data_IF_936934185827
#
_entry.id   IF_936934185827
#
_cell.length_a   1.000
_cell.length_b   1.000
_cell.length_c   1.000
_cell.angle_alpha   90.00
_cell.angle_beta   90.00
_cell.angle_gamma   90.00
#
_symmetry.space_group_name_H-M   'P 1'
#
loop_
_entity.id
_entity.type
_entity.pdbx_description
1 polymer ?
#
# COMPACT_ATOMS: atom_id res chain seq x y z
N UNK A 1 -20.82 14.20 -1.58
CA UNK A 1 -21.35 13.59 -2.74
C UNK A 1 -22.31 12.18 -1.78
N UNK A 2 -23.34 11.91 -2.33
CA UNK A 2 -24.63 10.80 -1.62
C UNK A 2 -23.91 9.75 -1.30
N UNK A 3 -24.29 8.81 -0.10
CA UNK A 3 -23.73 7.77 0.23
C UNK A 3 -23.93 7.04 -1.31
N UNK A 4 -22.51 5.97 -1.90
CA UNK A 4 -23.05 5.06 -1.99
C UNK A 4 -24.02 4.23 -2.26
N UNK A 5 -24.58 3.67 -1.69
CA UNK A 5 -25.54 3.06 -1.38
C UNK A 5 -27.03 3.77 -1.66
N UNK A 6 -27.10 5.12 -1.71
CA UNK A 6 -28.14 5.79 -2.32
C UNK A 6 -28.01 6.40 -3.53
N UNK A 7 -27.25 6.07 -4.53
CA UNK A 7 -26.94 6.29 -6.00
C UNK A 7 -27.94 4.67 -6.49
N UNK A 8 -28.79 5.24 -7.33
CA UNK A 8 -29.36 3.94 -8.57
C UNK A 8 -28.28 3.59 -8.91
N UNK A 9 -28.29 1.88 -9.39
CA UNK A 9 -27.43 1.38 -10.00
C UNK A 9 -27.37 2.03 -11.29
N UNK A 10 -27.74 2.48 -12.02
CA UNK A 10 -27.70 3.35 -13.80
C UNK A 10 -26.75 4.55 -13.09
N UNK A 11 -26.85 5.01 -12.08
CA UNK A 11 -25.91 6.47 -10.94
C UNK A 11 -24.41 5.60 -11.31
N UNK A 12 -24.45 4.39 -10.16
CA UNK A 12 -23.03 3.88 -10.02
C UNK A 12 -22.56 3.13 -11.28
N UNK A 13 -23.22 2.29 -11.96
CA UNK A 13 -22.64 2.32 -13.38
C UNK A 13 -22.15 3.63 -14.16
N UNK A 14 -22.32 4.45 -14.17
CA UNK A 14 -22.13 5.92 -14.64
C UNK A 14 -20.80 6.29 -13.96
N UNK A 15 -20.72 6.03 -12.70
CA UNK A 15 -20.15 6.51 -11.76
C UNK A 15 -18.64 5.79 -12.09
N UNK A 16 -18.76 4.12 -12.01
CA UNK A 16 -17.82 3.37 -12.23
C UNK A 16 -17.06 3.25 -13.94
N UNK A 17 -17.69 3.55 -14.73
CA UNK A 17 -17.39 3.98 -16.03
C UNK A 17 -16.45 5.14 -15.93
N UNK A 18 -16.14 5.77 -14.98
CA UNK A 18 -15.85 7.15 -15.11
C UNK A 18 -15.91 8.05 -16.96
N UNK A 19 -14.64 8.18 -17.49
CA UNK A 19 -14.55 8.80 -18.25
C UNK A 19 -14.77 7.98 -19.52
N UNK A 20 -14.49 6.47 -19.51
CA UNK A 20 -14.77 5.38 -20.80
C UNK A 20 -16.14 6.07 -21.24
N UNK A 21 -16.00 6.01 -22.21
CA UNK A 21 -17.14 6.18 -23.57
C UNK A 21 -18.24 4.75 -23.57
N UNK A 22 -19.48 5.28 -23.29
CA UNK A 22 -20.56 4.01 -23.06
C UNK A 22 -20.38 2.89 -24.46
N UNK A 23 -19.78 3.13 -25.96
CA UNK A 23 -19.50 2.40 -26.52
C UNK A 23 -18.25 1.79 -26.17
N UNK A 24 -17.30 1.72 -25.52
CA UNK A 24 -16.39 0.92 -25.33
C UNK A 24 -16.77 0.50 -23.73
N UNK A 25 -17.34 0.53 -22.87
CA UNK A 25 -18.24 -0.51 -21.95
C UNK A 25 -18.97 -1.51 -22.49
N UNK A 26 -19.47 -0.93 -23.66
CA UNK A 26 -20.58 -1.56 -24.78
C UNK A 26 -19.43 -3.11 -25.19
N UNK A 27 -18.43 -2.76 -25.49
CA UNK A 27 -17.66 -3.56 -26.27
C UNK A 27 -17.14 -4.44 -24.93
N UNK A 28 -16.17 -3.37 -24.16
CA UNK A 28 -15.60 -4.49 -23.03
C UNK A 28 -16.23 -5.79 -21.98
N UNK A 29 -17.52 -5.56 -22.11
CA UNK A 29 -18.84 -6.33 -21.18
C UNK A 29 -19.32 -6.90 -22.31
N UNK A 30 -19.04 -6.91 -23.86
CA UNK A 30 -19.63 -8.17 -24.67
C UNK A 30 -21.09 -7.74 -24.14
N UNK A 31 -21.85 -6.43 -24.61
CA UNK A 31 -23.49 -6.28 -24.27
C UNK A 31 -23.59 -5.41 -25.44
N UNK A 32 -24.94 -5.17 -25.81
CA UNK A 32 -25.02 -4.36 -26.46
C UNK A 32 -25.04 -2.62 -25.76
N UNK A 33 -24.72 -1.50 -26.78
CA UNK A 33 -24.61 -0.11 -26.57
C UNK A 33 -26.06 0.38 -25.94
N UNK A 34 -27.05 -0.32 -26.57
CA UNK A 34 -28.09 0.11 -26.46
C UNK A 34 -28.85 -0.10 -24.48
N UNK A 35 -28.46 -1.27 -24.46
CA UNK A 35 -28.17 -2.05 -22.87
C UNK A 35 -27.32 -1.28 -21.90
N UNK A 36 -26.42 -0.49 -22.54
CA UNK A 36 -25.93 0.56 -21.39
C UNK A 36 -26.26 1.63 -21.41
N UNK A 37 -26.59 2.24 -22.40
CA UNK A 37 -27.57 3.61 -22.10
C UNK A 37 -28.83 3.14 -21.62
N UNK A 38 -29.16 2.02 -21.56
CA UNK A 38 -30.74 2.02 -20.37
C UNK A 38 -30.10 1.83 -19.49
N UNK A 39 -28.92 1.11 -18.64
CA UNK A 39 -28.67 0.58 -17.75
C UNK A 39 -28.63 2.07 -16.87
N UNK A 40 -27.46 3.22 -17.71
CA UNK A 40 -27.09 4.18 -17.22
C UNK A 40 -28.59 5.35 -16.75
N UNK A 41 -29.56 4.91 -17.66
CA UNK A 41 -30.66 5.82 -17.28
C UNK A 41 -31.85 5.25 -16.03
N UNK A 42 -31.16 3.99 -15.92
CA UNK A 42 -32.28 3.27 -14.80
C UNK A 42 -33.42 2.49 -15.33
N UNK A 43 -33.38 2.84 -17.08
CA UNK A 43 -34.37 2.09 -17.53
C UNK A 43 -34.70 0.77 -18.18
N UNK A 44 -35.80 0.17 -17.48
CA UNK A 44 -35.62 -1.59 -17.69
C UNK A 44 -34.71 -2.50 -16.68
N UNK A 45 -35.41 -3.77 -16.95
CA UNK A 45 -34.26 -4.31 -15.88
C UNK A 45 -33.13 -4.97 -16.32
N UNK A 46 -32.84 -5.05 -15.54
CA UNK A 46 -31.19 -5.45 -15.99
C UNK A 46 -30.91 -7.11 -15.29
N UNK A 47 -30.82 -8.25 -16.42
CA UNK A 47 -30.99 -9.72 -16.41
C UNK A 47 -29.47 -9.56 -15.64
N UNK A 48 -29.28 -10.79 -14.58
CA UNK A 48 -28.19 -11.32 -13.96
C UNK A 48 -26.99 -11.45 -14.92
N UNK A 49 -26.98 -12.14 -16.10
CA UNK A 49 -25.86 -12.38 -17.00
C UNK A 49 -25.51 -10.68 -17.57
N UNK A 50 -26.63 -9.92 -18.05
CA UNK A 50 -25.76 -8.31 -18.39
C UNK A 50 -25.32 -8.27 -16.53
N UNK A 51 -25.72 -8.01 -15.23
CA UNK A 51 -25.60 -7.73 -14.29
C UNK A 51 -23.80 -7.89 -14.54
N UNK A 52 -23.73 -9.24 -14.85
CA UNK A 52 -21.93 -10.13 -14.69
C UNK A 52 -21.48 -9.42 -15.64
N UNK A 53 -21.83 -9.33 -16.56
CA UNK A 53 -21.14 -8.55 -17.98
C UNK A 53 -20.44 -7.41 -18.23
N UNK A 54 -21.45 -6.53 -17.34
CA UNK A 54 -21.01 -5.20 -16.53
C UNK A 54 -20.04 -5.15 -15.58
N UNK A 55 -20.41 -5.86 -14.66
CA UNK A 55 -19.28 -5.73 -13.81
C UNK A 55 -17.90 -6.28 -14.06
N UNK A 56 -17.71 -7.15 -14.85
CA UNK A 56 -16.93 -7.81 -15.49
C UNK A 56 -16.10 -6.21 -16.33
N UNK A 57 -16.97 -5.63 -17.37
CA UNK A 57 -16.13 -5.21 -18.06
C UNK A 57 -16.01 -3.61 -17.48
N UNK A 58 -16.70 -3.29 -16.40
CA UNK A 58 -16.50 -2.30 -15.11
C UNK A 58 -14.97 -2.55 -14.54
N UNK A 59 -14.38 -3.67 -14.15
CA UNK A 59 -13.22 -4.53 -13.46
C UNK A 59 -14.10 -4.06 -12.45
N UNK A 60 -14.81 -4.80 -11.77
CA UNK A 60 -15.57 -4.48 -10.08
C UNK A 60 -16.44 -5.49 -10.13
N UNK A 61 -17.00 -5.97 -8.68
CA UNK A 61 -18.06 -7.10 -8.56
C UNK A 61 -19.50 -6.64 -8.00
N UNK A 62 -20.06 -7.22 -8.42
CA UNK A 62 -21.77 -7.36 -8.93
C UNK A 62 -22.45 -6.42 -7.30
N UNK A 63 -21.96 -6.80 -6.84
CA UNK A 63 -21.92 -6.33 -5.02
C UNK A 63 -21.60 -5.18 -5.34
N UNK A 64 -20.79 -4.00 -5.90
CA UNK A 64 -20.23 -2.61 -5.43
C UNK A 64 -21.11 -2.45 -6.97
N UNK A 65 -22.28 -3.02 -8.28
CA UNK A 65 -22.93 -2.16 -8.96
C UNK A 65 -23.80 -2.32 -8.14
N UNK A 66 -24.76 -3.41 -7.56
CA UNK A 66 -25.83 -3.46 -7.10
C UNK A 66 -25.87 -2.26 -5.62
N UNK A 67 -24.92 -1.99 -5.35
CA UNK A 67 -24.57 -0.94 -4.10
C UNK A 67 -24.82 -1.62 -2.54
N UNK A 68 -24.27 -2.57 -2.42
CA UNK A 68 -24.13 -3.28 -1.26
C UNK A 68 -22.29 -3.24 -0.73
N UNK A 69 -21.54 -2.84 -1.75
CA UNK A 69 -20.19 -2.21 -1.24
C UNK A 69 -19.42 -1.32 -2.14
N UNK A 70 -19.10 -0.06 -1.69
CA UNK A 70 -18.63 1.43 -1.80
C UNK A 70 -17.27 0.75 -2.40
N UNK A 71 -17.20 1.27 -4.10
CA UNK A 71 -15.92 1.29 -4.07
C UNK A 71 -14.89 1.87 -3.03
N UNK A 72 -13.66 0.89 -3.35
CA UNK A 72 -12.48 1.93 -2.68
C UNK A 72 -11.82 2.74 -2.69
N UNK A 73 -11.63 4.29 -1.99
CA UNK A 73 -11.53 5.51 -2.09
C UNK A 73 -10.61 5.82 -3.30
N UNK A 74 -10.62 6.99 -3.77
CA UNK A 74 -9.39 7.14 -4.82
C UNK A 74 -9.32 6.03 -5.97
N UNK A 75 -9.90 4.96 -5.82
CA UNK A 75 -9.16 4.21 -7.03
C UNK A 75 -10.31 4.33 -8.45
N UNK A 76 -9.45 4.57 -9.30
CA UNK A 76 -9.79 5.01 -10.42
C UNK A 76 -10.18 3.45 -10.99
N UNK A 77 -10.29 3.31 -12.30
CA UNK A 77 -10.36 1.92 -13.40
C UNK A 77 -9.06 1.09 -13.40
N UNK A 78 -8.22 1.45 -13.55
CA UNK A 78 -6.86 0.93 -14.16
C UNK A 78 -6.69 0.17 -13.22
N UNK A 79 -6.83 0.90 -11.61
CA UNK A 79 -6.21 0.66 -10.08
C UNK A 79 -7.55 -0.67 -9.81
N UNK A 80 -8.50 -0.41 -9.97
CA UNK A 80 -9.67 -1.62 -9.93
C UNK A 80 -8.82 -3.13 -10.76
N UNK A 81 -8.94 -2.86 -11.68
CA UNK A 81 -8.25 -3.80 -12.77
C UNK A 81 -7.19 -4.26 -12.19
N UNK A 82 -6.08 -3.54 -11.60
CA UNK A 82 -4.68 -3.90 -11.47
C UNK A 82 -4.65 -4.89 -10.21
N UNK A 83 -5.69 -4.22 -9.51
CA UNK A 83 -6.04 -5.26 -8.14
C UNK A 83 -6.97 -6.47 -8.69
N UNK A 84 -7.36 -6.46 -9.41
CA UNK A 84 -8.40 -7.88 -9.57
C UNK A 84 -7.14 -8.62 -10.23
N UNK A 85 -6.76 -8.36 -11.04
CA UNK A 85 -5.44 -9.40 -11.81
C UNK A 85 -4.80 -9.44 -10.68
N UNK A 86 -3.96 -8.97 -9.93
CA UNK A 86 -3.19 -9.10 -8.39
C UNK A 86 -4.12 -10.24 -7.79
N UNK A 87 -5.33 -10.11 -7.68
CA UNK A 87 -5.94 -10.82 -6.63
C UNK A 87 -6.38 -12.29 -7.20
N UNK A 88 -6.33 -12.18 -8.70
CA UNK A 88 -6.84 -13.54 -8.93
C UNK A 88 -5.14 -14.26 -9.53
N UNK A 89 -4.08 -13.45 -9.67
CA UNK A 89 -3.16 -14.26 -9.61
C UNK A 89 -2.47 -14.67 -7.99
N UNK A 90 -3.14 -13.88 -6.84
CA UNK A 90 -2.44 -14.46 -5.51
C UNK A 90 -3.29 -15.98 -5.46
N UNK A 91 -4.36 -16.09 -5.74
CA UNK A 91 -5.68 -16.86 -5.06
C UNK A 91 -5.27 -18.49 -6.61
N UNK A 92 -4.82 -17.72 -7.44
CA UNK A 92 -4.61 -19.05 -8.43
C UNK A 92 -3.38 -19.46 -7.94
N UNK A 93 -2.22 -18.97 -8.23
CA UNK A 93 -1.03 -19.20 -7.75
C UNK A 93 -1.15 -20.16 -6.03
N UNK A 94 -2.21 -19.44 -5.37
CA UNK A 94 -1.84 -20.33 -4.13
C UNK A 94 -2.91 -21.95 -3.94
N UNK A 95 -3.71 -21.95 -4.67
CA UNK A 95 -4.93 -23.02 -5.12
C UNK A 95 -4.10 -24.17 -6.11
N UNK A 96 -3.70 -23.20 -6.83
CA UNK A 96 -2.97 -24.58 -7.86
C UNK A 96 -3.96 -24.56 -8.93
N UNK A 97 -4.82 -23.92 -9.37
CA UNK A 97 -6.12 -24.07 -10.45
C UNK A 97 -5.65 -23.94 -11.93
N UNK A 98 -4.33 -23.15 -11.76
CA UNK A 98 -4.29 -22.28 -13.28
C UNK A 98 -3.26 -23.55 -14.42
N UNK A 99 -4.11 -23.83 -15.10
CA UNK A 99 -3.64 -24.49 -16.97
C UNK A 99 -3.27 -23.51 -17.82
N UNK A 100 -2.32 -23.92 -18.36
CA UNK A 100 -1.98 -22.95 -19.74
C UNK A 100 -0.68 -22.17 -19.65
N UNK A 101 0.58 -22.46 -18.85
CA UNK A 101 1.56 -22.24 -18.90
C UNK A 101 2.71 -23.27 -19.17
N UNK A 102 2.95 -23.08 -20.37
CA UNK A 102 3.82 -24.23 -20.80
C UNK A 102 5.49 -24.58 -20.35
N UNK A 103 5.71 -23.05 -20.77
CA UNK A 103 7.29 -22.84 -20.43
C UNK A 103 7.48 -21.74 -19.72
N UNK A 104 7.26 -21.94 -18.34
CA UNK A 104 8.13 -20.82 -17.58
C UNK A 104 8.78 -20.06 -17.67
N UNK A 105 9.01 -18.75 -17.23
CA UNK A 105 10.18 -17.78 -17.40
C UNK A 105 11.19 -18.35 -16.29
N UNK A 106 12.52 -17.91 -16.81
CA UNK A 106 13.88 -18.51 -15.66
C UNK A 106 13.97 -17.87 -14.26
N UNK A 107 14.04 -18.28 -13.51
CA UNK A 107 14.70 -17.96 -12.04
C UNK A 107 15.09 -16.52 -12.10
N UNK A 108 15.95 -16.03 -12.70
CA UNK A 108 17.21 -15.35 -12.78
C UNK A 108 15.46 -13.62 -13.51
N UNK A 109 14.94 -14.16 -14.69
CA UNK A 109 13.57 -13.07 -14.97
C UNK A 109 12.58 -13.01 -13.99
N UNK A 110 11.93 -13.97 -13.32
CA UNK A 110 11.18 -14.22 -12.12
C UNK A 110 12.17 -12.89 -10.87
N UNK A 111 13.54 -13.53 -10.72
CA UNK A 111 14.15 -12.35 -9.88
C UNK A 111 14.35 -10.74 -10.15
N UNK A 112 14.36 -10.66 -11.44
CA UNK A 112 14.53 -9.06 -11.97
C UNK A 112 13.09 -8.58 -12.05
N UNK A 113 12.10 -9.69 -12.49
CA UNK A 113 10.46 -9.39 -12.28
C UNK A 113 9.78 -9.06 -10.45
N UNK A 114 10.10 -9.41 -10.24
CA UNK A 114 10.01 -9.49 -8.22
C UNK A 114 10.80 -8.42 -7.95
N UNK A 115 11.62 -7.67 -8.20
CA UNK A 115 13.09 -6.08 -8.08
C UNK A 115 11.78 -5.15 -8.70
N UNK A 116 11.61 -5.59 -10.17
CA UNK A 116 10.78 -4.41 -10.91
C UNK A 116 9.10 -4.02 -10.22
N UNK A 117 8.82 -5.29 -9.02
CA UNK A 117 7.36 -5.20 -8.75
C UNK A 117 7.79 -4.43 -7.82
N UNK A 118 8.67 -4.32 -6.91
CA UNK A 118 8.95 -3.63 -5.72
C UNK A 118 9.42 -2.22 -6.30
N UNK A 119 10.45 -1.82 -7.47
CA UNK A 119 10.05 -0.10 -7.86
C UNK A 119 9.12 -0.19 -8.26
N UNK A 120 8.35 -0.53 -9.10
CA UNK A 120 6.79 -0.02 -9.48
C UNK A 120 5.87 0.10 -7.67
N UNK A 121 6.30 -0.50 -6.79
CA UNK A 121 5.54 -0.24 -5.13
C UNK A 121 5.87 1.10 -4.81
N UNK A 122 7.04 0.81 -4.98
CA UNK A 122 7.64 2.58 -3.99
C UNK A 122 7.86 3.60 -5.12
N UNK A 123 6.93 3.33 -6.69
CA UNK A 123 6.82 4.41 -7.00
C UNK A 123 5.38 4.65 -7.45
N UNK A 124 4.46 4.36 -7.11
CA UNK A 124 2.91 4.06 -6.60
C UNK A 124 2.45 3.77 -8.36
N UNK A 125 3.03 2.55 -8.43
CA UNK A 125 2.63 2.34 -9.98
C UNK A 125 2.05 1.38 -9.95
N UNK A 126 0.63 1.24 -9.25
CA UNK A 126 -0.59 0.13 -9.23
C UNK A 126 -0.22 -0.99 -10.22
N UNK A 127 -0.50 -0.52 -11.56
CA UNK A 127 -0.71 -1.46 -13.08
C UNK A 127 0.95 -1.86 -12.99
N UNK A 128 2.38 -1.68 -13.10
CA UNK A 128 3.42 -2.22 -13.07
C UNK A 128 3.56 -3.17 -11.96
N UNK A 129 3.20 -3.02 -10.53
CA UNK A 129 3.39 -3.71 -9.47
C UNK A 129 2.16 -5.34 -9.57
N UNK A 130 1.27 -5.00 -10.32
CA UNK A 130 -0.19 -5.91 -10.88
C UNK A 130 0.85 -6.97 -11.46
N UNK A 131 1.46 -6.36 -13.11
CA UNK A 131 1.65 -6.44 -13.90
C UNK A 131 2.82 -7.84 -13.62
N UNK A 132 3.93 -7.22 -12.69
CA UNK A 132 5.02 -7.95 -12.29
C UNK A 132 4.73 -8.78 -11.50
N UNK A 133 4.52 -8.42 -10.73
CA UNK A 133 4.11 -9.38 -9.25
C UNK A 133 2.77 -10.75 -9.52
N UNK A 134 1.92 -10.52 -10.81
CA UNK A 134 1.19 -11.42 -11.28
C UNK A 134 2.00 -12.43 -12.29
N UNK A 135 2.77 -11.73 -12.97
CA UNK A 135 4.06 -12.78 -13.43
C UNK A 135 4.52 -13.43 -12.84
N UNK A 136 5.14 -12.92 -11.99
CA UNK A 136 5.98 -13.91 -10.72
C UNK A 136 5.61 -14.83 -10.04
N UNK A 137 3.86 -14.74 -9.62
CA UNK A 137 3.34 -15.46 -8.80
C UNK A 137 2.55 -16.79 -9.76
N UNK A 138 2.20 -16.40 -10.78
CA UNK A 138 1.83 -17.42 -12.28
C UNK A 138 2.49 -18.37 -12.49
N UNK A 139 3.81 -18.01 -13.14
CA UNK A 139 5.05 -18.32 -13.63
C UNK A 139 5.79 -19.38 -12.56
N UNK A 140 6.31 -18.39 -11.70
CA UNK A 140 7.36 -18.62 -10.32
C UNK A 140 6.85 -19.94 -9.77
N UNK A 141 5.38 -19.81 -9.78
CA UNK A 141 4.31 -21.15 -8.87
C UNK A 141 4.76 -22.54 -9.46
N UNK A 142 4.17 -22.82 -11.05
CA UNK A 142 4.55 -23.35 -12.01
C UNK A 142 6.13 -24.29 -11.65
N UNK A 143 6.94 -23.15 -11.96
CA UNK A 143 8.49 -23.31 -12.01
C UNK A 143 8.63 -24.46 -10.30
N UNK A 144 8.23 -23.53 -9.59
CA UNK A 144 8.27 -24.23 -7.80
C UNK A 144 7.79 -25.57 -7.90
N UNK A 145 6.65 -25.75 -8.43
CA UNK A 145 6.00 -26.83 -8.34
C UNK A 145 6.69 -28.03 -8.70
N UNK A 146 7.70 -28.28 -9.88
CA UNK A 146 8.95 -29.27 -9.91
C UNK A 146 10.37 -28.84 -9.72
N UNK A 147 10.68 -27.91 -9.58
CA UNK A 147 11.79 -27.14 -8.85
C UNK A 147 12.12 -28.47 -7.84
N UNK A 148 13.78 -28.56 -7.70
CA UNK A 148 14.21 -29.41 -6.36
C UNK A 148 15.25 -28.46 -6.25
N UNK A 149 16.07 -28.59 -4.69
CA UNK A 149 16.93 -28.25 -4.27
C UNK A 149 17.27 -26.59 -4.21
N UNK A 150 18.54 -26.03 -4.37
CA UNK A 150 18.74 -25.00 -4.88
C UNK A 150 17.67 -23.71 -5.37
N UNK A 151 17.30 -24.75 -6.40
CA UNK A 151 16.38 -23.31 -7.26
C UNK A 151 15.14 -23.88 -6.35
N UNK A 152 14.45 -24.49 -5.79
CA UNK A 152 13.66 -24.38 -5.21
C UNK A 152 13.38 -23.33 -4.33
N UNK A 153 14.41 -23.48 -3.68
CA UNK A 153 14.96 -22.71 -2.03
C UNK A 153 14.59 -21.05 -2.78
N UNK A 154 15.27 -21.35 -3.64
CA UNK A 154 15.90 -19.46 -4.31
C UNK A 154 14.20 -19.23 -4.82
N UNK A 155 13.42 -19.99 -5.68
CA UNK A 155 11.98 -19.53 -6.15
C UNK A 155 11.03 -19.35 -5.20
N UNK A 156 11.48 -20.12 -4.07
CA UNK A 156 10.21 -19.97 -2.45
C UNK A 156 10.63 -18.40 -2.16
N UNK A 157 11.82 -18.52 -1.58
CA UNK A 157 12.48 -17.05 -1.70
C UNK A 157 11.70 -15.85 -2.78
N UNK A 158 11.89 -15.72 -3.61
CA UNK A 158 11.35 -15.13 -4.88
C UNK A 158 9.96 -14.73 -4.80
N UNK A 159 9.07 -15.95 -4.42
CA UNK A 159 8.00 -16.08 -4.54
C UNK A 159 7.11 -15.34 -3.21
N UNK A 160 7.77 -15.94 -1.93
CA UNK A 160 7.43 -14.81 -1.22
C UNK A 160 7.60 -13.73 -1.07
N UNK A 161 8.87 -13.09 -1.76
CA UNK A 161 8.92 -11.94 -1.57
C UNK A 161 7.69 -11.33 -2.87
N UNK A 162 7.58 -11.55 -3.69
CA UNK A 162 5.89 -11.16 -4.68
C UNK A 162 4.53 -11.26 -4.27
N UNK A 163 4.40 -12.20 -3.20
CA UNK A 163 3.29 -12.13 -2.24
C UNK A 163 3.41 -10.98 -1.27
N UNK A 164 4.70 -10.94 -1.12
CA UNK A 164 5.08 -9.99 0.24
C UNK A 164 4.42 -8.35 -0.51
N UNK A 165 4.94 -8.14 -1.58
CA UNK A 165 4.39 -7.16 -2.37
C UNK A 165 3.12 -6.88 -2.80
N UNK A 166 2.62 -7.67 -3.16
CA UNK A 166 0.97 -8.20 -3.33
C UNK A 166 0.16 -7.62 -2.31
N UNK A 167 0.66 -8.19 -0.82
CA UNK A 167 -0.08 -7.79 0.56
C UNK A 167 0.37 -6.52 0.68
N UNK A 168 1.48 -6.01 0.79
CA UNK A 168 1.78 -4.76 0.80
C UNK A 168 1.00 -3.18 -0.32
N UNK A 169 0.86 -3.64 -1.15
CA UNK A 169 -0.23 -3.13 -2.35
C UNK A 169 -1.84 -3.30 -1.95
N UNK A 170 -1.84 -4.30 -1.87
CA UNK A 170 -3.56 -4.90 -0.74
C UNK A 170 -3.81 -3.71 0.16
N UNK A 171 -2.81 -3.98 1.27
CA UNK A 171 -3.10 -3.60 2.52
C UNK A 171 -3.10 -1.88 2.02
N UNK A 172 -2.31 -1.17 1.42
CA UNK A 172 -2.72 0.45 0.99
C UNK A 172 -3.93 0.40 0.27
N UNK A 173 -4.46 0.02 -0.13
CA UNK A 173 -5.99 0.08 -0.99
C UNK A 173 -6.97 -0.38 0.15
N UNK A 174 -7.07 -1.28 0.77
CA UNK A 174 -7.66 -1.69 2.20
C UNK A 174 -8.71 -3.14 1.99
N UNK A 175 -7.64 -3.47 0.76
CA UNK A 175 -8.04 -5.11 0.68
C UNK A 175 -7.65 -6.27 1.69
N UNK A 176 -8.03 -6.25 2.92
CA UNK A 176 -7.45 -6.61 3.90
C UNK A 176 -7.39 -8.13 3.79
N UNK A 177 -8.12 -8.70 3.16
CA UNK A 177 -8.15 -10.41 3.21
C UNK A 177 -7.42 -10.61 2.15
N UNK A 178 -7.63 -9.88 1.09
CA UNK A 178 -6.48 -10.42 -0.11
C UNK A 178 -4.91 -10.17 0.60
N UNK A 179 -4.46 -9.03 1.45
CA UNK A 179 -3.33 -8.92 1.84
C UNK A 179 -2.70 -10.29 3.01
N UNK A 180 -3.84 -10.71 3.69
CA UNK A 180 -3.99 -12.19 4.70
C UNK A 180 -3.32 -13.57 3.55
N UNK A 181 -4.51 -13.36 2.46
CA UNK A 181 -4.06 -13.96 1.64
C UNK A 181 -2.79 -14.68 1.14
N UNK A 182 -2.05 -13.25 0.91
CA UNK A 182 -0.82 -13.15 -0.02
C UNK A 182 0.39 -13.58 1.63
N UNK A 183 0.01 -13.14 2.23
CA UNK A 183 0.99 -13.09 3.36
C UNK A 183 0.46 -15.03 3.88
N UNK A 184 -0.25 -15.52 3.79
CA UNK A 184 -0.37 -16.75 4.12
C UNK A 184 0.23 -17.79 3.03
N UNK A 185 0.28 -17.77 1.93
CA UNK A 185 1.32 -18.31 1.22
C UNK A 185 2.39 -18.36 1.02
N UNK A 186 3.12 -16.60 1.36
CA UNK A 186 4.24 -16.12 1.40
C UNK A 186 5.39 -16.61 2.68
N UNK A 187 4.28 -17.43 3.64
CA UNK A 187 5.20 -17.73 5.14
C UNK A 187 5.40 -19.12 5.01
N UNK A 188 4.28 -19.71 4.22
CA UNK A 188 4.66 -20.97 3.99
C UNK A 188 5.98 -20.79 3.35
N UNK A 189 5.98 -20.47 2.02
CA UNK A 189 7.38 -20.05 0.87
C UNK A 189 8.35 -20.18 1.84
N UNK A 190 8.24 -18.88 2.34
CA UNK A 190 9.38 -18.17 2.96
C UNK A 190 10.15 -19.31 4.48
N UNK A 191 8.75 -20.27 4.70
CA UNK A 191 9.29 -21.23 6.01
C UNK A 191 10.21 -22.41 5.06
N UNK A 192 9.69 -22.89 4.08
CA UNK A 192 10.47 -23.73 3.18
C UNK A 192 11.54 -23.25 2.77
N UNK A 193 11.79 -21.90 2.62
CA UNK A 193 12.85 -21.46 2.17
C UNK A 193 14.43 -21.27 2.90
N UNK A 194 13.88 -21.38 4.19
CA UNK A 194 14.66 -21.12 5.08
C UNK A 194 15.48 -20.17 5.59
N UNK A 195 14.99 -18.89 5.06
CA UNK A 195 15.97 -17.39 5.31
C UNK A 195 14.34 -16.46 6.23
N UNK A 196 14.95 -16.37 7.59
CA UNK A 196 14.70 -16.21 8.74
C UNK A 196 14.64 -14.30 8.42
N UNK A 197 15.34 -13.90 7.38
CA UNK A 197 15.10 -12.25 7.43
C UNK A 197 13.81 -12.04 6.57
N UNK A 198 13.16 -13.26 5.44
CA UNK A 198 12.38 -13.19 4.73
C UNK A 198 10.91 -13.17 5.21
N UNK A 199 11.58 -13.88 6.64
CA UNK A 199 10.59 -13.94 7.31
C UNK A 199 9.95 -13.21 8.12
N UNK A 200 11.10 -12.58 8.70
CA UNK A 200 10.40 -11.54 9.33
C UNK A 200 9.93 -10.00 8.73
N UNK A 201 10.60 -9.52 7.69
CA UNK A 201 10.05 -8.81 6.79
C UNK A 201 8.63 -8.89 6.30
N UNK A 202 8.06 -10.56 6.45
CA UNK A 202 6.37 -10.67 6.38
C UNK A 202 5.78 -10.79 7.44
N UNK A 203 6.48 -10.43 8.75
CA UNK A 203 5.51 -10.31 9.48
C UNK A 203 5.64 -8.60 9.67
N UNK A 204 6.46 -7.85 9.72
CA UNK A 204 6.48 -6.46 9.81
C UNK A 204 5.25 -6.20 8.39
N UNK A 205 5.22 -6.53 7.48
CA UNK A 205 3.99 -6.38 6.79
C UNK A 205 2.51 -6.87 7.84
N UNK A 206 2.65 -7.93 8.19
CA UNK A 206 1.23 -8.54 8.80
C UNK A 206 1.38 -6.96 10.03
N UNK A 207 2.11 -6.99 10.48
CA UNK A 207 1.99 -5.90 11.77
C UNK A 207 0.95 -4.59 10.95
N UNK A 208 1.29 -4.13 9.91
CA UNK A 208 0.74 -3.23 8.93
C UNK A 208 -0.47 -2.99 9.14
N UNK A 209 -0.89 -4.74 8.41
CA UNK A 209 -2.65 -5.32 8.22
C UNK A 209 -3.02 -4.88 9.61
N UNK A 210 -2.49 -5.78 10.76
CA UNK A 210 -3.01 -5.44 12.28
C UNK A 210 -3.21 -4.67 12.20
N UNK A 211 -2.61 -3.30 12.14
CA UNK A 211 -2.74 -1.58 12.77
C UNK A 211 -3.59 -1.19 11.78
N UNK A 212 -3.85 -1.71 10.42
CA UNK A 212 -5.27 -1.06 9.47
C UNK A 212 -6.43 -1.33 9.95
N UNK A 213 -6.39 -2.38 10.83
CA UNK A 213 -7.73 -3.37 10.97
C UNK A 213 -7.78 -2.70 12.30
N UNK A 214 -7.16 -2.05 13.19
CA UNK A 214 -7.19 -1.36 14.70
C UNK A 214 -7.17 -2.61 15.52
N UNK A 215 -6.15 -3.58 15.13
CA UNK A 215 -5.48 -4.80 16.20
C UNK A 215 -4.51 -4.27 16.73
N UNK A 216 -4.35 -3.41 17.50
CA UNK A 216 -2.75 -2.48 17.56
C UNK A 216 -2.32 -3.62 18.46
N UNK A 217 -2.81 -4.04 19.61
CA UNK A 217 -1.89 -5.59 20.58
C UNK A 217 -1.19 -6.27 19.43
N UNK A 218 -1.82 -6.94 18.88
CA UNK A 218 -1.50 -7.43 17.76
C UNK A 218 -0.39 -7.64 16.94
N UNK A 219 -0.40 -6.22 16.57
CA UNK A 219 0.29 -5.46 15.32
C UNK A 219 1.63 -5.08 16.15
N UNK A 220 1.72 -4.58 17.46
CA UNK A 220 3.03 -4.62 18.85
C UNK A 220 3.58 -5.91 18.61
N UNK A 221 3.18 -7.17 18.72
CA UNK A 221 2.88 -8.42 19.41
C UNK A 221 4.25 -9.10 18.39
N UNK A 222 3.27 -9.33 16.55
CA UNK A 222 3.81 -9.69 16.01
C UNK A 222 5.31 -9.05 15.34
N UNK A 223 4.97 -7.59 15.20
CA UNK A 223 6.37 -7.22 14.99
C UNK A 223 7.73 -7.35 15.85
N UNK A 224 7.66 -7.28 17.40
CA UNK A 224 8.53 -7.12 18.66
C UNK A 224 8.71 -9.14 18.26
N UNK A 225 7.97 -9.67 18.14
CA UNK A 225 8.22 -11.29 18.01
C UNK A 225 9.08 -11.64 17.08
N UNK A 226 8.99 -10.88 15.86
CA UNK A 226 9.93 -11.19 14.84
C UNK A 226 10.79 -10.83 14.71
N UNK A 227 11.16 -9.25 15.53
CA UNK A 227 12.86 -8.50 15.76
C UNK A 227 13.51 -9.21 16.94
N UNK A 228 12.93 -10.09 17.93
CA UNK A 228 13.62 -10.82 18.71
C UNK A 228 13.69 -12.04 17.89
N UNK A 229 13.20 -12.74 17.04
CA UNK A 229 13.70 -13.94 16.52
C UNK A 229 14.96 -13.97 15.31
N UNK A 230 15.35 -12.43 15.01
CA UNK A 230 16.22 -12.30 13.82
C UNK A 230 17.45 -11.05 15.08
N UNK A 231 17.34 -10.76 16.31
CA UNK A 231 17.76 -9.86 16.66
C UNK A 231 19.23 -9.98 16.40
N UNK A 232 20.27 -8.33 15.74
CA UNK A 232 21.32 -8.59 15.52
C UNK A 232 22.23 -8.57 16.51
N UNK A 233 23.19 -9.66 16.71
CA UNK A 233 24.67 -8.87 16.75
C UNK A 233 25.07 -7.65 16.80
N UNK A 234 24.96 -6.17 17.58
CA UNK A 234 25.85 -5.38 17.29
C UNK A 234 26.92 -5.15 16.39
N UNK A 235 27.27 -5.87 17.27
CA UNK A 235 28.91 -5.80 16.93
C UNK A 235 29.07 -6.54 15.17
N UNK A 236 28.41 -8.00 14.91
CA UNK A 236 28.64 -8.51 13.61
C UNK A 236 27.38 -9.25 12.89
N UNK A 237 26.20 -7.74 12.93
CA UNK A 237 25.31 -7.99 12.46
C UNK A 237 25.31 -7.90 10.63
N UNK A 238 24.58 -8.83 10.04
CA UNK A 238 24.46 -8.62 8.73
C UNK A 238 23.49 -7.49 8.67
N UNK A 239 23.93 -7.38 7.14
CA UNK A 239 23.09 -6.16 6.88
C UNK A 239 21.21 -5.94 6.55
N UNK A 240 20.83 -7.55 5.69
CA UNK A 240 20.01 -7.78 6.17
C UNK A 240 18.89 -7.94 7.15
N UNK A 241 19.90 -8.50 8.38
CA UNK A 241 19.44 -8.51 9.39
C UNK A 241 19.30 -7.59 10.40
N UNK A 242 19.60 -6.61 9.70
CA UNK A 242 20.00 -4.88 10.47
C UNK A 242 18.84 -4.53 10.11
N UNK A 243 18.06 -4.73 8.50
CA UNK A 243 17.11 -4.08 7.97
C UNK A 243 15.53 -4.72 8.44
N UNK A 244 15.85 -6.29 8.60
CA UNK A 244 14.88 -6.40 8.97
C UNK A 244 14.38 -6.32 10.34
N UNK A 245 15.46 -6.40 11.27
CA UNK A 245 15.22 -6.30 12.86
C UNK A 245 14.36 -4.80 12.73
N UNK A 246 15.29 -3.42 12.47
CA UNK A 246 14.72 -1.98 12.57
C UNK A 246 13.77 -1.69 12.28
N UNK A 247 13.25 -2.06 10.71
CA UNK A 247 11.75 -2.45 10.39
C UNK A 247 10.88 -2.71 10.89
N UNK A 248 10.90 -4.18 11.80
CA UNK A 248 10.07 -4.12 12.59
C UNK A 248 10.08 -3.60 13.96
N UNK A 249 11.09 -3.18 14.57
CA UNK A 249 11.41 -1.88 15.67
C UNK A 249 10.03 -0.69 14.95
N UNK A 250 10.22 -0.08 13.70
CA UNK A 250 9.44 0.78 13.83
C UNK A 250 8.01 0.14 13.27
N UNK A 251 7.35 -0.67 13.02
CA UNK A 251 6.37 -1.19 12.80
C UNK A 251 5.83 -1.60 14.25
N UNK A 252 6.93 -2.13 15.32
CA UNK A 252 6.59 -1.88 16.78
C UNK A 252 6.07 -0.39 17.29
N UNK A 253 6.63 0.02 16.83
CA UNK A 253 7.09 1.77 17.26
C UNK A 253 5.85 2.38 17.03
N UNK A 254 5.68 2.52 15.28
CA UNK A 254 3.89 2.76 15.07
C UNK A 254 3.20 2.40 15.87
N UNK A 255 2.48 1.14 15.77
CA UNK A 255 1.84 0.41 16.54
C UNK A 255 1.07 0.77 18.13
N UNK A 256 2.17 0.94 18.53
CA UNK A 256 2.04 1.63 20.14
C UNK A 256 1.66 3.14 20.03
N UNK A 257 2.43 3.71 18.84
CA UNK A 257 2.08 4.98 18.99
C UNK A 257 0.69 5.30 19.10
N UNK A 258 0.18 4.52 18.09
CA UNK A 258 -1.52 4.18 17.73
C UNK A 258 -2.19 3.90 18.74
N UNK A 259 -2.14 3.03 19.90
CA UNK A 259 -2.05 3.01 21.27
C UNK A 259 -2.19 3.92 22.15
N UNK A 260 -1.66 5.04 21.74
CA UNK A 260 -0.81 6.34 22.91
C UNK A 260 -0.07 5.72 23.83
N UNK A 261 0.47 4.93 23.30
CA UNK A 261 1.43 4.27 24.85
C UNK A 261 3.08 4.59 24.47
N UNK A 262 3.25 6.31 24.58
CA UNK A 262 4.29 6.68 24.26
C UNK A 262 5.61 6.08 25.02
N UNK A 263 5.96 5.55 25.80
CA UNK A 263 7.16 4.75 25.97
C UNK A 263 7.57 4.11 25.60
N UNK A 264 6.61 2.99 25.11
CA UNK A 264 6.72 2.05 24.25
C UNK A 264 7.38 2.32 23.11
N UNK A 265 6.47 3.06 22.69
CA UNK A 265 6.76 3.50 21.29
C UNK A 265 8.42 4.39 21.28
N UNK A 266 8.58 4.91 22.11
CA UNK A 266 10.21 5.68 22.23
C UNK A 266 11.28 4.92 22.30
N UNK A 267 11.12 3.55 23.26
CA UNK A 267 11.66 2.17 23.60
C UNK A 267 12.40 1.30 21.63
N UNK A 268 10.85 0.89 21.59
CA UNK A 268 11.21 0.10 20.22
C UNK A 268 11.77 1.61 19.15
N UNK A 269 11.34 2.81 18.58
CA UNK A 269 12.43 3.75 17.75
C UNK A 269 13.69 3.66 18.41
N UNK A 270 13.78 4.07 19.67
CA UNK A 270 15.43 3.98 20.36
C UNK A 270 16.22 2.44 19.35
N UNK A 271 15.42 1.40 19.58
CA UNK A 271 16.39 0.32 19.25
C UNK A 271 16.06 0.19 17.32
N UNK A 272 15.25 0.78 16.69
CA UNK A 272 15.22 1.00 15.29
C UNK A 272 16.81 1.96 14.83
N UNK A 273 16.53 2.83 15.76
CA UNK A 273 17.39 4.27 15.61
C UNK A 273 19.20 3.42 16.09
N UNK A 274 19.31 2.65 16.59
CA UNK A 274 20.49 1.78 16.70
C UNK A 274 21.03 0.95 15.98
N UNK A 275 19.65 0.01 15.22
CA UNK A 275 19.53 -0.23 13.72
C UNK A 275 20.54 0.06 12.96
N UNK A 276 19.21 1.11 12.30
CA UNK A 276 19.70 2.12 12.00
C UNK A 276 21.48 2.90 11.69
N UNK A 277 21.54 3.12 12.74
CA UNK A 277 23.06 3.88 13.30
C UNK A 277 23.86 2.73 13.03
N UNK A 278 24.12 1.53 12.84
CA UNK A 278 24.67 0.56 12.77
C UNK A 278 25.03 0.26 10.95
N UNK A 279 23.61 0.27 10.38
CA UNK A 279 23.94 0.42 9.32
C UNK A 279 24.67 1.08 8.07
N UNK A 280 24.40 2.44 9.27
CA UNK A 280 25.06 3.91 8.86
C UNK A 280 24.80 4.59 7.66
N UNK A 281 23.84 3.77 6.57
CA UNK A 281 23.20 4.71 5.55
C UNK A 281 21.97 4.20 4.94
N UNK A 282 20.97 4.49 4.21
CA UNK A 282 19.80 4.05 4.04
C UNK A 282 20.14 2.95 3.20
N UNK A 283 19.56 1.55 2.71
CA UNK A 283 19.76 0.58 2.07
C UNK A 283 18.45 0.09 1.61
N UNK A 284 18.22 -0.20 0.66
CA UNK A 284 16.95 -1.04 -0.46
C UNK A 284 17.25 -2.49 -0.61
N UNK A 285 17.01 -3.56 0.43
CA UNK A 285 17.46 -4.79 0.44
C UNK A 285 16.14 -5.64 0.55
N UNK A 286 16.07 -6.49 -0.06
CA UNK A 286 14.42 -7.48 0.07
C UNK A 286 13.36 -6.91 -0.28
N UNK A 287 13.12 -5.69 -1.14
CA UNK A 287 11.83 -5.08 -1.15
C UNK A 287 11.85 -3.49 -0.11
N UNK A 288 13.04 -3.77 0.95
CA UNK A 288 12.37 -2.92 1.95
C UNK A 288 13.42 -1.59 2.00
N UNK A 289 12.97 -0.62 2.21
CA UNK A 289 14.02 1.10 2.69
C UNK A 289 14.28 0.96 3.93
N UNK A 290 15.35 0.89 4.30
CA UNK A 290 15.89 1.02 6.10
C UNK A 290 17.24 1.93 5.86
N UNK A 291 17.40 2.80 6.66
CA UNK A 291 18.33 3.50 7.22
C UNK A 291 18.09 4.56 8.10
N UNK A 292 19.07 5.47 8.38
CA UNK A 292 19.06 7.03 9.41
C UNK A 292 17.97 7.70 9.33
N UNK A 293 17.87 7.57 7.58
CA UNK A 293 16.58 8.86 7.07
C UNK A 293 15.71 8.48 7.37
N UNK A 294 15.30 6.84 6.73
CA UNK A 294 13.73 6.23 7.14
C UNK A 294 13.56 5.96 8.51
N UNK A 295 14.49 5.49 9.88
CA UNK A 295 14.13 5.39 10.85
C UNK A 295 13.41 6.73 11.61
N UNK A 296 14.21 7.94 11.00
CA UNK A 296 13.81 9.58 11.12
C UNK A 296 12.39 10.25 10.77
N UNK A 297 12.34 10.08 9.36
CA UNK A 297 11.08 9.95 8.68
C UNK A 297 10.05 9.31 9.71
N UNK A 298 9.98 8.55 9.92
CA UNK A 298 9.33 7.21 10.76
C UNK A 298 8.91 7.91 12.41
N UNK A 299 9.96 8.75 12.85
CA UNK A 299 9.97 9.32 14.38
C UNK A 299 8.87 10.30 14.28
N UNK A 300 8.89 10.97 13.19
CA UNK A 300 8.06 12.16 12.96
C UNK A 300 6.70 11.85 13.18
N UNK A 301 6.23 10.96 12.13
CA UNK A 301 5.12 9.96 12.43
C UNK A 301 4.26 9.67 13.28
N UNK A 302 5.21 9.13 14.32
CA UNK A 302 4.94 8.51 15.80
C UNK A 302 4.79 9.64 16.72
N UNK A 303 5.64 10.58 16.30
CA UNK A 303 5.24 11.73 17.02
C UNK A 303 4.02 12.48 17.27
N UNK A 304 3.81 12.44 15.86
CA UNK A 304 2.49 13.23 14.82
C UNK A 304 1.09 12.40 15.98
N UNK A 305 1.02 11.39 15.96
CA UNK A 305 0.41 10.30 16.74
C UNK A 305 0.72 9.86 17.72
N UNK A 306 1.20 10.79 18.61
CA UNK A 306 1.19 10.77 20.00
C UNK A 306 1.28 12.28 20.12
N UNK A 307 0.43 13.31 19.10
CA UNK A 307 0.15 14.14 19.33
C UNK A 307 0.95 15.28 20.06
N UNK A 308 2.71 14.69 19.98
CA UNK A 308 3.82 15.79 20.42
C UNK A 308 4.61 16.69 18.78
N UNK A 309 3.32 17.41 18.55
CA UNK A 309 3.50 18.14 16.95
C UNK A 309 4.89 18.81 17.02
N UNK A 310 4.86 19.33 18.62
CA UNK A 310 6.38 20.24 18.81
C UNK A 310 7.46 19.34 18.47
N UNK A 311 7.92 17.91 19.12
CA UNK A 311 8.90 17.30 18.90
C UNK A 311 8.97 16.68 17.47
N UNK A 312 7.71 16.62 16.81
CA UNK A 312 8.00 16.25 15.35
C UNK A 312 8.69 17.19 14.37
N UNK A 313 8.13 18.82 14.80
CA UNK A 313 8.70 19.78 13.90
C UNK A 313 10.12 20.04 13.86
N UNK A 314 10.23 19.73 15.33
CA UNK A 314 11.91 20.08 16.07
C UNK A 314 12.60 18.95 14.92
N UNK A 315 12.25 17.79 14.72
CA UNK A 315 12.84 16.91 14.20
C UNK A 315 12.79 17.06 12.96
N UNK A 316 11.74 17.53 12.12
CA UNK A 316 11.60 17.99 10.74
C UNK A 316 12.33 19.03 10.32
N UNK A 317 12.68 19.90 10.86
CA UNK A 317 13.54 21.21 11.07
C UNK A 317 15.04 20.81 10.89
N UNK A 318 15.47 19.38 11.63
CA UNK A 318 16.95 19.35 11.32
C UNK A 318 17.35 19.08 9.54
N UNK A 319 18.61 19.81 9.54
CA UNK A 319 19.08 20.01 8.60
C UNK A 319 18.90 18.85 7.45
N UNK A 320 19.21 17.46 7.88
CA UNK A 320 19.39 16.12 6.77
C UNK A 320 17.60 16.01 6.77
N UNK A 321 16.79 16.90 7.51
CA UNK A 321 15.08 15.93 7.25
C UNK A 321 14.65 17.25 6.72
N UNK A 322 15.04 18.46 6.71
CA UNK A 322 15.09 19.71 5.48
C UNK A 322 14.83 19.43 4.18
N UNK A 323 15.88 18.68 3.33
CA UNK A 323 15.74 17.95 2.06
C UNK A 323 16.34 16.81 2.37
N UNK A 324 15.41 16.13 2.03
CA UNK A 324 15.17 14.31 1.77
C UNK A 324 16.20 14.24 1.03
N UNK A 325 16.77 12.61 1.04
CA UNK A 325 17.83 12.16 -0.46
C UNK A 325 17.05 12.10 -1.31
N UNK A 326 16.91 12.38 -2.49
CA UNK A 326 16.63 11.95 -3.90
C UNK A 326 16.26 10.09 -3.88
N UNK A 327 17.27 9.25 -3.01
CA UNK A 327 16.80 8.02 -3.16
C UNK A 327 15.94 7.50 -2.64
N UNK A 328 15.60 8.12 -1.56
CA UNK A 328 14.28 7.89 -0.82
C UNK A 328 12.95 7.82 -1.40
N UNK A 329 12.12 7.09 -1.36
CA UNK A 329 10.70 6.80 -2.70
C UNK A 329 10.11 7.61 -2.44
N UNK A 330 9.44 8.11 -3.95
CA UNK A 330 8.67 8.92 -3.49
C UNK A 330 7.54 8.88 -2.58
N UNK A 331 6.71 7.70 -2.63
CA UNK A 331 5.82 7.44 -0.90
C UNK A 331 6.50 7.56 0.27
N UNK A 332 7.26 7.43 0.65
CA UNK A 332 8.01 7.80 2.01
C UNK A 332 7.89 9.42 2.10
N UNK A 333 8.46 10.04 1.71
CA UNK A 333 9.25 11.28 0.80
C UNK A 333 7.45 11.90 1.61
N UNK A 334 6.69 11.37 0.60
CA UNK A 334 5.39 12.30 0.45
C UNK A 334 4.51 12.19 1.84
N UNK A 335 4.32 10.57 2.08
CA UNK A 335 3.84 10.38 3.60
C UNK A 335 4.84 11.39 4.71
N UNK A 336 5.79 11.48 4.99
CA UNK A 336 6.96 12.17 5.75
C UNK A 336 6.34 13.72 5.64
N UNK A 337 6.23 14.37 4.14
CA UNK A 337 5.80 15.59 4.07
C UNK A 337 4.03 15.63 4.66
N UNK A 338 3.15 14.72 4.95
CA UNK A 338 1.41 14.76 5.48
C UNK A 338 1.76 14.90 6.90
N UNK A 339 2.83 13.61 7.13
CA UNK A 339 3.01 14.55 8.88
C UNK A 339 3.56 15.87 9.19
N UNK A 340 4.20 16.15 8.43
CA UNK A 340 4.73 17.46 8.66
C UNK A 340 3.88 18.21 8.83
N UNK A 341 2.71 18.18 7.42
CA UNK A 341 1.47 18.86 7.28
C UNK A 341 0.60 18.94 8.66
N UNK A 342 0.59 17.69 9.11
CA UNK A 342 -0.54 17.55 10.12
C UNK A 342 -0.06 18.18 11.27
N UNK A 343 1.15 18.01 11.60
CA UNK A 343 1.82 18.62 12.76
C UNK A 343 1.71 20.25 12.58
N UNK A 344 2.16 20.91 11.32
CA UNK A 344 1.85 22.51 11.61
C UNK A 344 0.73 22.78 11.21
N UNK A 345 -0.09 22.35 10.75
CA UNK A 345 -1.81 22.60 11.41
C UNK A 345 -1.98 22.60 12.25
N UNK A 346 -1.90 21.58 13.14
CA UNK A 346 -2.19 21.33 14.54
C UNK A 346 -1.53 22.39 15.34
N UNK A 347 -0.12 23.22 15.17
CA UNK A 347 0.34 23.84 15.80
C UNK A 347 -0.06 25.28 15.28
N UNK A 348 -1.28 25.56 14.49
CA UNK A 348 -1.33 27.11 13.67
C UNK A 348 -0.14 27.59 12.68
N UNK A 349 0.71 26.56 12.28
CA UNK A 349 1.36 26.99 11.14
C UNK A 349 0.61 27.18 9.84
N UNK A 350 -0.54 27.51 9.62
CA UNK A 350 -1.63 27.26 8.55
C UNK A 350 -1.39 27.46 7.03
N UNK A 351 0.16 28.47 7.00
CA UNK A 351 0.55 28.59 5.38
C UNK A 351 1.20 27.62 5.09
N UNK A 352 2.21 27.33 6.08
CA UNK A 352 3.46 26.34 5.76
C UNK A 352 2.55 24.78 5.85
N UNK A 353 1.19 24.32 6.30
CA UNK A 353 1.30 23.36 6.04
C UNK A 353 -0.15 23.41 4.60
N UNK A 354 -0.36 24.79 4.36
CA UNK A 354 -1.13 24.51 2.84
C UNK A 354 -0.09 24.17 1.97
N UNK A 355 1.06 25.03 1.82
CA UNK A 355 2.20 25.00 1.08
C UNK A 355 2.47 23.50 0.81
N UNK A 356 3.04 23.14 2.20
CA UNK A 356 3.27 21.19 2.07
C UNK A 356 2.64 20.73 1.43
N UNK A 357 1.11 20.74 1.83
CA UNK A 357 0.08 20.22 1.25
C UNK A 357 0.10 20.02 -0.42
N UNK A 358 0.01 21.11 -1.07
CA UNK A 358 0.29 21.52 -2.22
C UNK A 358 1.64 20.66 -2.98
N UNK A 359 2.45 20.90 -2.23
CA UNK A 359 3.63 20.21 -2.43
C UNK A 359 3.18 18.82 -2.96
N UNK A 360 3.33 18.20 -1.50
CA UNK A 360 2.58 16.33 -1.66
C UNK A 360 1.83 16.24 -3.02
N UNK A 361 0.44 17.02 -3.01
CA UNK A 361 -0.40 16.95 -3.97
C UNK A 361 0.47 17.04 -5.47
N UNK A 362 1.31 18.15 -6.25
CA UNK A 362 1.93 17.98 -7.10
C UNK A 362 3.19 16.73 -7.55
N UNK A 363 4.03 16.39 -6.48
CA UNK A 363 4.60 15.66 -6.44
C UNK A 363 3.80 14.08 -6.81
N UNK A 364 3.01 14.09 -5.80
CA UNK A 364 1.82 12.65 -6.33
C UNK A 364 0.86 12.40 -5.84
N UNK A 365 0.42 13.32 -7.40
CA UNK A 365 -1.17 13.19 -7.38
C UNK A 365 -1.93 12.39 -7.61
N UNK A 366 -1.64 11.31 -8.22
CA UNK A 366 -2.45 9.51 -8.13
C UNK A 366 -2.17 9.13 -6.58
N UNK A 367 -1.16 9.15 -6.07
CA UNK A 367 -1.27 8.46 -4.43
C UNK A 367 -1.66 9.43 -3.58
N UNK A 368 -2.02 10.70 -3.40
CA UNK A 368 -2.33 11.68 -2.81
C UNK A 368 -4.46 11.48 -2.63
N UNK A 369 -4.74 10.74 -4.03
CA UNK A 369 -6.00 10.27 -3.87
C UNK A 369 -6.58 9.16 -3.09
N UNK A 370 -5.56 8.02 -2.67
CA UNK A 370 -5.85 7.54 -1.89
C UNK A 370 -5.34 7.48 -0.51
N UNK A 371 -4.81 9.19 -0.11
CA UNK A 371 -4.89 9.03 1.28
C UNK A 371 -5.88 9.88 2.04
N UNK A 372 -6.28 9.46 3.59
CA UNK A 372 -6.76 9.99 4.41
C UNK A 372 -6.59 11.54 4.95
N UNK A 373 -5.33 11.49 4.80
CA UNK A 373 -4.42 12.53 5.98
C UNK A 373 -4.85 13.81 5.07
N UNK A 374 -4.56 14.02 4.03
CA UNK A 374 -4.79 15.23 2.99
C UNK A 374 -6.25 15.92 3.79
N UNK A 375 -7.61 15.08 3.80
CA UNK A 375 -8.57 15.86 4.27
C UNK A 375 -8.82 16.07 5.43
N UNK A 376 -7.83 15.37 6.60
CA UNK A 376 -7.96 15.69 7.69
C UNK A 376 -7.04 16.98 7.81
N UNK A 377 -6.28 17.55 7.16
CA UNK A 377 -5.26 18.66 7.42
C UNK A 377 -6.54 19.64 5.91
N UNK A 378 -7.40 19.58 5.11
CA UNK A 378 -8.19 20.60 5.22
C UNK A 378 -9.15 20.49 5.57
N UNK A 379 -9.75 19.75 5.70
CA UNK A 379 -10.54 20.44 7.31
C UNK A 379 -9.89 21.17 8.49
N UNK A 380 -8.91 20.53 8.72
CA UNK A 380 -8.61 21.81 10.22
C UNK A 380 -7.88 23.25 9.17
N UNK A 381 -7.66 22.78 7.89
CA UNK A 381 -7.12 24.29 7.83
C UNK A 381 -8.50 25.14 7.35
N UNK A 382 -10.08 24.53 7.10
CA UNK A 382 -10.59 25.19 6.44
C UNK A 382 -11.59 25.80 7.81
N UNK A 383 -10.84 25.86 8.67
CA UNK A 383 -11.69 26.38 9.79
C UNK A 383 -11.19 28.09 10.30
N UNK A 384 -9.85 28.12 9.16
CA UNK A 384 -9.45 29.42 8.93
C UNK A 384 -9.57 29.92 7.59
N UNK A 385 -9.72 29.06 6.87
CA UNK A 385 -9.82 30.10 5.38
C UNK A 385 -10.69 28.35 4.34
N UNK A 386 -12.07 28.44 4.08
CA UNK A 386 -12.69 27.43 3.16
C UNK A 386 -12.50 27.94 1.87
N UNK A 387 -11.80 29.21 1.52
CA UNK A 387 -11.00 29.54 -0.32
C UNK A 387 -10.49 28.99 -0.21
N UNK A 388 -9.20 28.97 0.79
CA UNK A 388 -7.73 28.47 0.39
C UNK A 388 -7.82 26.97 -0.18
N UNK A 389 -8.61 26.24 1.06
CA UNK A 389 -9.02 24.96 0.86
C UNK A 389 -9.23 24.45 -0.32
N UNK A 390 -10.89 24.84 -0.65
CA UNK A 390 -10.62 24.52 -2.25
C UNK A 390 -10.45 24.89 -3.32
N UNK A 391 -8.97 26.20 -3.43
CA UNK A 391 -7.80 26.07 -4.03
C UNK A 391 -7.00 25.31 -3.87
N UNK A 392 -6.78 24.76 -3.18
CA UNK A 392 -5.63 23.47 -2.60
C UNK A 392 -6.30 22.15 -3.48
N UNK A 393 -7.59 21.95 -2.93
CA UNK A 393 -8.59 20.81 -3.48
C UNK A 393 -8.38 20.85 -5.05
N UNK A 394 -8.76 21.86 -5.78
CA UNK A 394 -8.65 22.01 -6.92
C UNK A 394 -7.42 21.68 -7.65
N UNK A 395 -6.44 22.41 -7.34
CA UNK A 395 -5.02 22.48 -7.38
C UNK A 395 -4.59 21.19 -7.82
N UNK A 396 -4.79 20.19 -6.37
CA UNK A 396 -4.04 19.19 -6.26
C UNK A 396 -5.18 17.71 -6.84
N UNK A 397 -6.70 18.17 -7.03
CA UNK A 397 -7.20 16.78 -8.23
C UNK A 397 -7.80 16.58 -6.67
N UNK A 398 -7.64 16.85 -5.72
CA UNK A 398 -8.54 16.22 -4.11
C UNK A 398 -9.63 16.53 -3.11
N UNK A 399 -10.47 16.61 -3.33
CA UNK A 399 -11.50 17.53 -2.92
C UNK A 399 -11.58 17.12 -0.82
N UNK A 400 -11.39 18.60 -0.44
CA UNK A 400 -10.53 18.51 0.68
C UNK A 400 -11.65 18.83 1.55
N UNK A 401 -12.45 18.99 1.34
CA UNK A 401 -14.20 19.74 2.34
C UNK A 401 -15.38 19.23 1.11
N UNK A 402 -16.09 18.83 1.83
CA UNK A 402 -17.39 18.56 1.60
C UNK A 402 -18.18 19.85 1.18
#
# INVERSE_FOLDING_TARGET
MSNWADLTTGKRIKHLRGDMPQTRLAEVSGVSYALVQKAEQDRGELSVGSLLKLANGLDTDVSVVLGQQAPRRGMDRDDRAALLTLSDAVHESALGGWVGIEDPSSVEDLANARDLAWEAYWASDTANVSLYASKVLMEGQVRYAVATGAEREQLGAILASAYRVAASCSTGFGYRDLALSALTSAKRLAHDAGDPVLGALLDSTLSWVYLRGAKLPRAVSVAERAALAIEPSFSNGSRPQLIAYGRNMISAAVAASRKEDGDAANNYLSQAHAAAARLGKDEKLYGTNFGPTTAKAEAVGIHVALKDYGAALRLADQPDMRKLPKSMSKVARNRYRLDVALAQVSTGLYDKAGDTLVEVGLDAPEWVKHQALPGVIGKRLAKVSTARVRHIGDLIGVPLIN
#
